data_IF_806330780311
#
_entry.id   IF_806330780311
#
_cell.length_a   1.000
_cell.length_b   1.000
_cell.length_c   1.000
_cell.angle_alpha   90.00
_cell.angle_beta   90.00
_cell.angle_gamma   90.00
#
_symmetry.space_group_name_H-M   'P 1'
#
loop_
_entity.id
_entity.type
_entity.pdbx_description
1 polymer ?
#
# COMPACT_ATOMS: atom_id res chain seq x y z
N UNK A 1 21.33 -4.53 24.20
CA UNK A 1 19.78 -3.64 24.41
C UNK A 1 19.29 -3.76 23.40
N UNK A 2 18.69 -5.07 22.87
CA UNK A 2 17.89 -4.99 21.73
C UNK A 2 16.44 -5.85 22.35
N UNK A 3 15.59 -5.92 23.69
CA UNK A 3 14.60 -6.01 24.31
C UNK A 3 13.19 -5.34 23.88
N UNK A 4 13.47 -4.40 23.30
CA UNK A 4 12.26 -3.47 23.17
C UNK A 4 12.29 -3.28 21.92
N UNK A 5 12.58 -3.72 20.82
CA UNK A 5 12.14 -3.75 19.86
C UNK A 5 11.49 -5.38 18.98
N UNK A 6 10.97 -6.42 19.75
CA UNK A 6 10.38 -7.13 18.82
C UNK A 6 8.89 -6.36 19.69
N UNK A 7 8.34 -6.38 20.64
CA UNK A 7 7.37 -5.69 21.19
C UNK A 7 6.56 -4.11 20.26
N UNK A 8 7.55 -3.52 20.29
CA UNK A 8 7.78 -2.50 19.19
C UNK A 8 7.44 -2.47 17.80
N UNK A 9 7.95 -3.54 17.28
CA UNK A 9 7.75 -4.31 15.99
C UNK A 9 6.88 -4.97 16.27
N UNK A 10 6.06 -5.64 17.13
CA UNK A 10 4.88 -6.47 16.86
C UNK A 10 3.55 -5.07 17.32
N UNK A 11 3.37 -3.92 17.51
CA UNK A 11 2.95 -3.23 18.24
C UNK A 11 2.44 -2.39 16.74
N UNK A 12 3.74 -2.36 16.22
CA UNK A 12 4.06 -1.51 14.41
C UNK A 12 3.26 -2.35 14.13
N UNK A 13 3.29 -3.94 14.01
CA UNK A 13 2.65 -4.79 12.97
C UNK A 13 1.62 -4.90 13.19
N UNK A 14 0.80 -5.12 14.43
CA UNK A 14 -0.66 -4.88 14.40
C UNK A 14 -1.11 -3.81 14.02
N UNK A 15 -0.37 -2.56 14.57
CA UNK A 15 -0.54 -1.26 13.61
C UNK A 15 -0.80 -0.91 11.82
N UNK A 16 0.17 -1.73 11.40
CA UNK A 16 0.24 -1.80 9.87
C UNK A 16 -0.86 -3.51 9.80
N UNK A 17 -0.68 -4.03 10.28
CA UNK A 17 -1.62 -5.15 10.00
C UNK A 17 -3.21 -4.95 9.73
N UNK A 18 -3.64 -3.96 11.11
CA UNK A 18 -4.81 -3.43 10.88
C UNK A 18 -4.89 -2.26 9.77
N UNK A 19 -4.43 -1.69 8.93
CA UNK A 19 -4.62 -0.75 7.94
C UNK A 19 -4.39 -2.56 7.01
N UNK A 20 -3.47 -3.52 6.23
CA UNK A 20 -3.28 -4.07 5.93
C UNK A 20 -4.60 -5.18 5.03
N UNK A 21 -5.60 -5.21 6.69
CA UNK A 21 -6.69 -5.53 6.77
C UNK A 21 -7.93 -4.59 6.49
N UNK A 22 -7.42 -3.47 5.93
CA UNK A 22 -8.69 -2.65 5.85
C UNK A 22 -9.91 -2.75 4.97
N UNK A 23 -9.06 -2.84 3.59
CA UNK A 23 -10.43 -4.10 2.63
C UNK A 23 -11.59 -4.85 3.25
N UNK A 24 -11.20 -6.02 4.08
CA UNK A 24 -12.19 -6.69 4.88
C UNK A 24 -13.25 -6.34 5.27
N UNK A 25 -13.01 -5.09 6.02
CA UNK A 25 -13.35 -4.20 6.81
C UNK A 25 -14.87 -3.80 5.86
N UNK A 26 -15.06 -3.43 4.93
CA UNK A 26 -15.75 -3.19 4.00
C UNK A 26 -16.45 -4.42 2.80
N UNK A 27 -16.26 -5.56 3.69
CA UNK A 27 -16.82 -6.61 3.35
C UNK A 27 -18.75 -6.45 2.92
N UNK A 28 -18.72 -6.54 4.08
CA UNK A 28 -20.38 -6.47 4.20
C UNK A 28 -21.06 -5.49 3.52
N UNK A 29 -20.15 -4.45 3.13
CA UNK A 29 -21.21 -3.00 1.99
C UNK A 29 -21.37 -3.57 0.98
N UNK A 30 -20.00 -4.26 0.46
CA UNK A 30 -20.10 -4.97 -0.61
C UNK A 30 -20.96 -6.14 -1.36
N UNK A 31 -20.76 -6.80 -0.60
CA UNK A 31 -21.67 -8.10 -0.26
C UNK A 31 -23.26 -7.18 -0.16
N UNK A 32 -23.53 -6.94 0.74
CA UNK A 32 -24.82 -5.56 0.36
C UNK A 32 -25.07 -4.81 -0.86
N UNK A 33 -24.13 -4.22 -1.34
CA UNK A 33 -24.52 -3.53 -2.69
C UNK A 33 -23.14 -3.87 -3.63
N UNK A 34 -23.50 -4.95 -4.50
CA UNK A 34 -22.31 -5.04 -5.46
C UNK A 34 -21.87 -4.44 -6.65
N UNK A 35 -22.65 -3.52 -7.26
CA UNK A 35 -22.75 -2.65 -8.21
C UNK A 35 -22.94 -1.53 -7.72
N UNK A 36 -22.94 -1.03 -6.20
CA UNK A 36 -22.67 0.14 -5.68
C UNK A 36 -21.39 1.32 -6.43
N UNK A 37 -21.23 2.54 -6.67
CA UNK A 37 -20.50 3.56 -6.94
C UNK A 37 -19.17 2.88 -6.15
N UNK A 38 -19.54 2.84 -4.73
CA UNK A 38 -18.31 2.53 -3.96
C UNK A 38 -17.99 0.96 -4.00
N UNK A 39 -18.26 0.03 -4.23
CA UNK A 39 -17.58 -1.19 -5.03
C UNK A 39 -17.31 -1.41 -6.16
N UNK A 40 -17.91 -0.17 -7.09
CA UNK A 40 -16.97 0.10 -8.20
C UNK A 40 -15.22 0.90 -8.21
N UNK A 41 -15.92 1.60 -7.73
CA UNK A 41 -14.49 2.56 -6.76
C UNK A 41 -13.32 1.44 -6.09
N UNK A 42 -14.06 0.41 -5.42
CA UNK A 42 -12.93 -0.30 -4.36
C UNK A 42 -12.10 -1.37 -5.15
N UNK A 43 -13.29 -1.53 -6.36
CA UNK A 43 -12.71 -2.60 -7.38
C UNK A 43 -11.55 -1.61 -8.45
N UNK A 44 -11.44 -0.33 -8.32
CA UNK A 44 -10.90 0.20 -9.52
C UNK A 44 -9.19 0.36 -8.68
N UNK A 45 -9.26 0.04 -7.39
CA UNK A 45 -8.41 0.72 -6.09
C UNK A 45 -7.24 -0.62 -6.27
N UNK A 46 -6.49 -0.55 -6.73
CA UNK A 46 -5.50 -1.62 -7.36
C UNK A 46 -4.60 -2.52 -6.05
N UNK A 47 -5.03 -2.33 -5.07
CA UNK A 47 -4.16 -3.13 -3.55
C UNK A 47 -5.62 -3.76 -3.71
N UNK A 48 -6.76 -3.43 -3.80
CA UNK A 48 -8.28 -4.24 -2.96
C UNK A 48 -8.73 -4.66 -4.45
N UNK A 49 -8.59 -4.63 -5.67
CA UNK A 49 -8.90 -5.04 -6.56
C UNK A 49 -9.05 -6.44 -6.82
N UNK A 50 -8.04 -7.08 -6.67
CA UNK A 50 -8.26 -8.60 -6.68
C UNK A 50 -8.93 -9.41 -5.54
N UNK A 51 -9.06 -8.83 -4.40
CA UNK A 51 -9.48 -9.50 -3.47
C UNK A 51 -11.29 -8.80 -3.62
N UNK A 52 -11.78 -7.43 -4.48
CA UNK A 52 -13.05 -7.29 -4.39
C UNK A 52 -13.47 -8.10 -6.02
N UNK A 53 -12.31 -8.24 -6.51
CA UNK A 53 -12.98 -8.62 -8.25
C UNK A 53 -13.50 -10.18 -7.59
N UNK A 54 -12.54 -11.02 -7.06
CA UNK A 54 -13.24 -12.74 -6.41
C UNK A 54 -14.36 -12.21 -6.05
N UNK A 55 -14.39 -11.68 -4.48
CA UNK A 55 -15.56 -11.64 -3.84
C UNK A 55 -17.10 -11.06 -4.72
N UNK A 56 -16.66 -10.44 -5.51
CA UNK A 56 -17.69 -9.79 -6.85
C UNK A 56 -18.46 -11.00 -7.61
N UNK A 57 -17.26 -11.61 -8.18
CA UNK A 57 -17.31 -12.72 -9.12
C UNK A 57 -18.45 -14.20 -8.15
N UNK A 58 -18.33 -14.10 -7.15
CA UNK A 58 -18.90 -14.97 -6.33
C UNK A 58 -20.40 -15.26 -6.11
N UNK A 59 -20.87 -13.70 -6.23
CA UNK A 59 -22.15 -13.14 -6.13
C UNK A 59 -22.74 -12.30 -7.09
N UNK A 60 -21.96 -11.89 -8.46
CA UNK A 60 -22.77 -10.81 -9.50
C UNK A 60 -22.18 -10.84 -10.69
N UNK A 61 -22.72 -11.06 -11.47
CA UNK A 61 -21.93 -11.05 -12.95
C UNK A 61 -21.52 -9.57 -13.23
N UNK A 62 -19.98 -9.69 -13.26
CA UNK A 62 -19.29 -8.68 -13.42
C UNK A 62 -18.89 -8.05 -15.19
N UNK A 63 -19.06 -7.33 -15.53
CA UNK A 63 -19.14 -6.82 -16.93
C UNK A 63 -17.45 -7.23 -17.16
N UNK A 64 -17.35 -7.94 -18.41
CA UNK A 64 -15.81 -8.00 -19.24
C UNK A 64 -14.51 -6.66 -19.10
N UNK A 65 -15.52 -5.33 -19.44
CA UNK A 65 -14.61 -4.20 -19.32
C UNK A 65 -13.98 -3.87 -17.76
N UNK A 66 -14.89 -4.36 -16.61
CA UNK A 66 -14.02 -4.07 -15.53
C UNK A 66 -13.23 -4.93 -15.16
N UNK A 67 -13.25 -5.97 -15.35
CA UNK A 67 -12.06 -7.05 -15.70
C UNK A 67 -10.83 -6.68 -15.81
N UNK A 68 -10.88 -6.18 -17.41
CA UNK A 68 -9.81 -5.44 -18.19
C UNK A 68 -9.23 -4.23 -17.68
N UNK A 69 -10.09 -2.96 -16.98
CA UNK A 69 -9.17 -2.11 -16.41
C UNK A 69 -9.18 -2.60 -15.23
N UNK A 70 -9.70 -3.12 -14.30
CA UNK A 70 -8.98 -3.37 -13.51
C UNK A 70 -7.34 -4.23 -13.16
N UNK A 71 -7.38 -5.65 -13.82
CA UNK A 71 -5.91 -6.09 -14.67
C UNK A 71 -4.88 -4.71 -14.91
N UNK A 72 -5.52 -3.80 -16.19
CA UNK A 72 -4.85 -2.62 -16.93
C UNK A 72 -4.32 -1.93 -15.43
N UNK A 73 -4.89 -1.91 -14.66
CA UNK A 73 -4.49 -1.05 -13.09
C UNK A 73 -3.98 -1.78 -12.61
N UNK A 74 -3.95 -2.58 -12.23
CA UNK A 74 -3.05 -3.98 -11.40
C UNK A 74 -1.46 -3.42 -11.84
N UNK A 75 -1.39 -3.85 -13.27
CA UNK A 75 -0.46 -4.16 -14.18
C UNK A 75 -0.01 -2.29 -13.85
N UNK A 76 -0.46 -1.35 -14.05
CA UNK A 76 0.14 0.12 -14.47
C UNK A 76 0.54 0.31 -12.81
N UNK A 77 -0.27 0.39 -11.80
CA UNK A 77 0.39 0.10 -10.10
C UNK A 77 1.35 -0.43 -10.16
N UNK A 78 1.75 -1.47 -10.30
CA UNK A 78 2.65 -2.47 -9.75
C UNK A 78 4.31 -1.86 -10.82
N UNK A 79 4.31 -1.12 -11.95
CA UNK A 79 5.37 -0.69 -12.31
C UNK A 79 5.74 0.46 -11.80
N UNK A 80 3.99 1.00 -11.53
CA UNK A 80 4.11 2.41 -10.86
C UNK A 80 5.24 2.22 -9.67
N UNK A 81 5.03 1.28 -8.72
CA UNK A 81 5.43 0.71 -7.43
C UNK A 81 6.67 0.39 -7.60
N UNK A 82 7.78 -0.48 -8.78
CA UNK A 82 8.85 -0.21 -8.50
C UNK A 82 9.28 0.11 -9.31
N UNK A 83 8.48 1.71 -9.97
CA UNK A 83 9.44 2.82 -10.54
C UNK A 83 9.96 3.49 -9.26
N UNK A 84 8.23 4.12 -8.15
CA UNK A 84 8.97 4.60 -7.14
C UNK A 84 9.93 3.81 -6.04
N UNK A 85 9.69 2.52 -5.87
CA UNK A 85 10.73 1.69 -4.89
C UNK A 85 12.24 2.54 -5.56
N UNK A 86 12.29 1.76 -7.42
CA UNK A 86 13.60 2.11 -7.57
C UNK A 86 14.43 3.07 -7.19
N UNK A 87 13.14 4.46 -7.14
CA UNK A 87 13.88 5.87 -6.95
C UNK A 87 14.14 6.13 -5.74
N UNK A 88 13.27 5.81 -4.79
CA UNK A 88 13.74 5.77 -3.30
C UNK A 88 14.97 4.74 -2.97
N UNK A 89 15.05 3.98 -3.26
CA UNK A 89 16.07 3.29 -3.56
C UNK A 89 17.49 3.89 -3.71
N UNK A 90 17.26 4.34 -4.92
CA UNK A 90 18.50 5.32 -5.82
C UNK A 90 18.19 7.14 -4.30
N UNK A 91 18.02 7.07 -3.74
CA UNK A 91 17.74 8.52 -3.07
C UNK A 91 18.44 8.20 -2.02
N UNK A 92 18.20 6.95 -1.56
CA UNK A 92 18.36 5.76 0.18
C UNK A 92 19.66 5.45 0.30
N UNK A 93 20.44 5.01 -1.22
CA UNK A 93 21.62 4.86 -1.47
C UNK A 93 22.58 5.65 -0.89
N UNK A 94 22.31 7.28 -1.48
CA UNK A 94 23.22 8.31 -1.40
C UNK A 94 23.41 8.77 0.72
N UNK A 95 22.37 8.14 0.89
CA UNK A 95 21.95 8.36 2.31
C UNK A 95 22.36 7.13 3.50
N UNK A 96 23.00 5.87 2.51
CA UNK A 96 23.87 4.29 3.00
C UNK A 96 24.96 5.12 3.07
N UNK A 97 25.68 5.67 4.51
CA UNK A 97 26.69 5.95 4.85
C UNK A 97 27.59 6.96 5.92
N UNK A 98 26.17 7.59 5.98
CA UNK A 98 26.32 8.43 7.29
C UNK A 98 25.17 7.90 8.24
N UNK A 99 24.95 8.11 9.44
CA UNK A 99 24.30 7.99 10.79
C UNK A 99 23.97 9.10 11.13
N UNK A 100 22.49 9.62 10.34
CA UNK A 100 22.23 11.18 10.40
C UNK A 100 22.33 11.33 11.47
N UNK A 101 22.86 12.01 12.50
CA UNK A 101 23.21 12.32 13.87
C UNK A 101 22.60 14.35 13.88
N UNK A 102 20.92 14.54 13.74
CA UNK A 102 20.54 15.81 13.41
C UNK A 102 21.48 17.01 13.97
N UNK A 103 22.74 16.65 14.52
CA UNK A 103 23.92 17.60 15.77
C UNK A 103 24.97 18.04 14.24
N UNK A 104 25.17 16.84 13.24
CA UNK A 104 26.02 16.87 12.16
C UNK A 104 25.39 17.91 11.06
N UNK A 105 24.20 18.32 10.40
CA UNK A 105 23.78 18.43 9.85
C UNK A 105 24.10 20.48 10.24
N UNK A 106 23.65 20.89 11.52
CA UNK A 106 23.69 21.80 12.23
C UNK A 106 24.64 22.45 12.24
N UNK A 107 26.10 21.50 12.00
CA UNK A 107 27.72 22.26 12.12
C UNK A 107 28.20 22.41 10.58
N UNK A 108 27.52 21.59 9.88
CA UNK A 108 27.82 21.86 8.24
C UNK A 108 27.39 23.31 8.23
N UNK A 109 26.36 23.50 8.37
CA UNK A 109 25.47 25.21 8.03
C UNK A 109 26.73 25.87 8.20
N UNK A 110 27.43 25.89 9.21
CA UNK A 110 28.35 26.89 10.02
C UNK A 110 29.95 27.10 9.84
N UNK A 111 29.84 26.47 8.59
CA UNK A 111 31.73 26.96 8.52
C UNK A 111 31.25 27.09 6.49
N UNK A 112 30.33 27.08 5.98
CA UNK A 112 30.54 27.49 5.14
C UNK A 112 30.28 28.85 5.09
#
# INVERSE_FOLDING_TARGET
IIAGDSQQAQQLAGFLGFFGLAPFWLVGVIVGKPDGPLTLALTLFPLSSPMIALLRMAFAIVPRWQLVAALLLIVACLFLSIWFVTRIFRSAMLLYGQTLRPRAIWQALRTG
#
